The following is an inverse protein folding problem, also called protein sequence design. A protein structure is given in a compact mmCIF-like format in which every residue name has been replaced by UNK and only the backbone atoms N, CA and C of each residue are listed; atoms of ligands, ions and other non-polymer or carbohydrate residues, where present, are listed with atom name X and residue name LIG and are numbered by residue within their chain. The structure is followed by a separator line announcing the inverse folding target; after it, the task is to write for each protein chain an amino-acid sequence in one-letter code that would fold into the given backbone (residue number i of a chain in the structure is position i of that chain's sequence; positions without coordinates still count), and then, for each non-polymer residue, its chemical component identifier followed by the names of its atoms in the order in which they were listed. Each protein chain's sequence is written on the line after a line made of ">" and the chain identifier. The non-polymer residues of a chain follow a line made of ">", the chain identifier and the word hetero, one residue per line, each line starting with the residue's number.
data_IF_922106857850
#
_entry.id   IF_922106857850
#
_cell.length_a   1.000
_cell.length_b   1.000
_cell.length_c   1.000
_cell.angle_alpha   90.00
_cell.angle_beta   90.00
_cell.angle_gamma   90.00
#
_symmetry.space_group_name_H-M   'P 1'
#
loop_
_entity.id
_entity.type
_entity.pdbx_description
1 polymer ?
#
# COMPACT_ATOMS: atom_id res chain seq x y z
N UNK A 1 -66.48 4.24 45.46
CA UNK A 1 -66.72 4.14 43.90
C UNK A 1 -66.06 4.70 43.13
N UNK A 2 -64.33 3.78 42.89
CA UNK A 2 -63.74 4.08 42.02
C UNK A 2 -63.95 3.65 40.52
N UNK A 3 -63.76 3.87 39.42
CA UNK A 3 -63.74 4.16 37.79
C UNK A 3 -62.14 3.54 37.38
N UNK A 4 -62.68 2.33 36.96
CA UNK A 4 -61.11 2.25 36.29
C UNK A 4 -61.31 2.27 34.85
N UNK A 5 -60.45 3.14 34.55
CA UNK A 5 -60.45 3.20 33.44
C UNK A 5 -59.10 2.72 32.46
N UNK A 6 -59.92 1.41 31.36
CA UNK A 6 -58.96 0.52 30.96
C UNK A 6 -58.62 0.84 29.46
N UNK A 7 -57.18 1.17 29.77
CA UNK A 7 -56.51 2.14 28.00
C UNK A 7 -56.00 0.65 27.32
N UNK A 8 -56.57 0.41 26.06
CA UNK A 8 -55.91 -0.22 25.48
C UNK A 8 -55.17 0.85 24.44
N UNK A 9 -53.73 0.03 24.58
CA UNK A 9 -52.84 0.02 23.48
C UNK A 9 -52.59 -0.41 22.02
N UNK A 10 -53.11 0.09 21.31
CA UNK A 10 -53.24 -0.55 19.51
C UNK A 10 -51.67 -0.47 19.52
N UNK A 11 -50.77 -1.47 19.05
CA UNK A 11 -50.00 -1.38 18.92
C UNK A 11 -49.44 -1.96 17.21
N UNK A 12 -48.94 -0.35 16.95
CA UNK A 12 -48.69 -0.77 14.86
C UNK A 12 -47.33 -1.21 14.93
N UNK A 13 -47.79 -2.57 14.74
CA UNK A 13 -46.88 -3.33 13.73
C UNK A 13 -46.42 -2.85 12.56
N UNK A 14 -45.29 -1.86 12.43
CA UNK A 14 -44.56 -1.57 11.11
C UNK A 14 -43.92 -2.60 10.64
N UNK A 15 -44.57 -3.17 9.51
CA UNK A 15 -43.87 -3.79 8.24
C UNK A 15 -42.81 -3.30 7.83
N UNK A 16 -41.61 -3.72 7.96
CA UNK A 16 -40.26 -3.36 7.18
C UNK A 16 -40.02 -4.05 6.06
N UNK A 17 -41.18 -3.09 5.18
CA UNK A 17 -40.94 -3.92 3.70
C UNK A 17 -39.32 -3.39 3.05
N UNK A 18 -38.20 -4.65 3.57
CA UNK A 18 -37.21 -4.91 3.15
C UNK A 18 -36.99 -4.91 1.66
N UNK A 19 -36.57 -3.78 0.82
CA UNK A 19 -36.19 -3.20 -0.49
C UNK A 19 -35.46 -5.12 -0.84
N UNK A 20 -35.86 -5.72 -2.11
CA UNK A 20 -35.67 -6.38 -2.56
C UNK A 20 -33.94 -6.22 -3.18
N UNK A 21 -32.90 -7.09 -2.78
CA UNK A 21 -31.45 -6.59 -3.10
C UNK A 21 -31.90 -6.69 -4.97
N UNK A 22 -31.00 -5.24 -5.34
CA UNK A 22 -30.50 -4.95 -6.61
C UNK A 22 -30.19 -6.49 -7.24
N UNK A 23 -30.79 -6.02 -8.92
CA UNK A 23 -30.49 -7.41 -9.49
C UNK A 23 -28.54 -7.32 -9.97
N UNK A 24 -28.33 -8.52 -9.41
CA UNK A 24 -26.76 -8.88 -9.45
C UNK A 24 -26.00 -8.65 -10.80
N UNK A 25 -25.75 -7.11 -11.21
CA UNK A 25 -25.18 -7.10 -12.48
C UNK A 25 -23.84 -8.13 -12.92
N UNK A 26 -24.27 -8.76 -14.17
CA UNK A 26 -22.99 -9.38 -14.22
C UNK A 26 -22.38 -9.03 -16.17
N UNK A 27 -21.55 -8.75 -15.97
CA UNK A 27 -20.16 -8.28 -17.31
C UNK A 27 -19.01 -9.29 -17.06
N UNK A 28 -19.13 -9.71 -18.99
CA UNK A 28 -18.25 -10.10 -19.43
C UNK A 28 -17.26 -8.94 -20.17
N UNK A 29 -16.04 -9.23 -19.73
CA UNK A 29 -14.35 -8.15 -20.04
C UNK A 29 -14.07 -8.95 -21.26
N UNK A 30 -13.99 -8.59 -22.57
CA UNK A 30 -13.01 -9.05 -23.01
C UNK A 30 -12.08 -7.91 -23.92
N UNK A 31 -10.95 -8.52 -23.32
CA UNK A 31 -9.56 -7.86 -23.51
C UNK A 31 -9.08 -8.14 -24.90
N UNK A 32 -7.66 -7.60 -25.59
CA UNK A 32 -6.81 -8.86 -26.23
C UNK A 32 -6.11 -9.51 -25.87
N UNK A 33 -5.66 -9.35 -24.32
CA UNK A 33 -4.81 -10.40 -23.57
C UNK A 33 -5.26 -10.05 -22.19
N UNK A 34 -5.67 -11.38 -21.56
CA UNK A 34 -5.53 -11.31 -19.80
C UNK A 34 -4.00 -11.92 -18.99
N UNK A 35 -3.25 -10.68 -18.40
CA UNK A 35 -2.38 -11.36 -17.39
C UNK A 35 -3.25 -11.70 -15.97
N UNK A 36 -2.91 -12.70 -15.67
CA UNK A 36 -3.91 -13.59 -14.71
C UNK A 36 -3.31 -12.94 -13.18
N UNK A 37 -2.01 -12.42 -13.22
CA UNK A 37 -1.15 -11.89 -11.72
C UNK A 37 -0.33 -12.93 -11.65
N UNK A 38 -0.12 -14.59 -11.55
CA UNK A 38 0.45 -15.43 -11.29
C UNK A 38 1.19 -15.93 -11.89
N UNK A 39 1.31 -16.06 -13.03
CA UNK A 39 2.50 -16.60 -14.14
C UNK A 39 2.64 -15.34 -14.94
N UNK A 40 3.85 -14.92 -14.91
CA UNK A 40 4.80 -13.85 -15.58
C UNK A 40 4.48 -14.27 -17.67
N UNK A 41 3.21 -14.67 -18.10
CA UNK A 41 2.62 -14.57 -19.23
C UNK A 41 1.06 -14.09 -19.42
N UNK A 42 0.89 -13.35 -20.07
CA UNK A 42 -0.28 -13.20 -21.11
C UNK A 42 -1.39 -13.87 -22.09
N UNK A 43 -2.46 -14.09 -21.75
CA UNK A 43 -3.22 -15.17 -22.54
C UNK A 43 -4.25 -14.31 -23.09
N UNK A 44 -3.66 -14.83 -24.44
CA UNK A 44 -4.44 -14.19 -25.49
C UNK A 44 -5.52 -14.51 -25.84
N UNK A 45 -6.65 -13.70 -25.96
CA UNK A 45 -7.93 -14.32 -26.09
C UNK A 45 -8.97 -14.63 -24.97
N UNK A 46 -8.00 -14.76 -24.12
CA UNK A 46 -8.94 -14.83 -22.42
C UNK A 46 -9.40 -13.88 -22.43
N UNK A 47 -11.15 -14.01 -21.42
CA UNK A 47 -12.19 -13.35 -21.02
C UNK A 47 -12.22 -13.60 -19.86
N UNK A 48 -13.41 -12.45 -19.30
CA UNK A 48 -13.27 -12.53 -17.48
C UNK A 48 -15.12 -12.08 -17.85
N UNK A 49 -15.85 -12.89 -16.78
CA UNK A 49 -17.07 -13.19 -16.31
C UNK A 49 -17.21 -12.53 -14.65
N UNK A 50 -17.59 -11.07 -14.69
CA UNK A 50 -17.60 -10.57 -13.50
C UNK A 50 -19.09 -10.91 -13.20
N UNK A 51 -19.90 -10.75 -12.01
CA UNK A 51 -20.94 -10.84 -10.86
C UNK A 51 -20.53 -10.10 -9.83
N UNK A 52 -21.59 -9.15 -9.65
CA UNK A 52 -21.21 -8.18 -8.69
C UNK A 52 -20.18 -7.88 -8.45
N UNK A 53 -19.21 -8.08 -6.86
CA UNK A 53 -18.28 -7.46 -6.56
C UNK A 53 -16.80 -8.86 -7.50
N UNK A 54 -17.47 -9.87 -7.98
CA UNK A 54 -16.67 -11.22 -7.64
C UNK A 54 -16.01 -11.38 -9.60
N UNK A 55 -14.59 -12.10 -9.61
CA UNK A 55 -14.63 -13.03 -11.34
C UNK A 55 -15.53 -14.12 -10.65
N UNK A 56 -16.30 -14.55 -11.61
CA UNK A 56 -16.76 -15.86 -11.76
C UNK A 56 -16.15 -16.91 -12.71
N UNK A 57 -15.56 -16.34 -13.60
CA UNK A 57 -15.13 -17.16 -14.87
C UNK A 57 -14.14 -16.13 -15.24
N UNK A 58 -12.85 -17.40 -15.68
CA UNK A 58 -11.67 -16.66 -16.80
C UNK A 58 -11.23 -17.65 -17.79
N UNK A 59 -11.22 -17.29 -18.81
CA UNK A 59 -10.79 -18.77 -20.38
C UNK A 59 -10.98 -17.72 -21.42
N UNK A 60 -10.90 -18.62 -22.21
CA UNK A 60 -11.12 -18.30 -23.96
C UNK A 60 -12.15 -18.33 -23.90
N UNK A 61 -13.02 -19.62 -23.73
CA UNK A 61 -14.31 -19.30 -24.11
C UNK A 61 -15.57 -19.36 -23.22
N UNK A 62 -16.31 -18.90 -22.63
CA UNK A 62 -17.06 -18.85 -21.48
C UNK A 62 -18.58 -18.57 -21.52
N UNK A 63 -19.36 -19.89 -20.94
CA UNK A 63 -20.43 -19.60 -20.74
C UNK A 63 -21.05 -18.21 -20.07
N UNK A 64 -21.45 -17.40 -21.09
CA UNK A 64 -22.42 -15.91 -20.32
C UNK A 64 -23.49 -15.93 -20.48
N UNK A 65 -23.87 -15.45 -18.94
CA UNK A 65 -25.68 -15.65 -18.84
C UNK A 65 -26.31 -14.59 -19.53
N UNK A 66 -27.48 -15.00 -20.01
CA UNK A 66 -28.36 -14.02 -20.86
C UNK A 66 -28.94 -12.72 -19.95
N UNK A 67 -28.55 -11.89 -20.86
CA UNK A 67 -28.65 -10.22 -20.20
C UNK A 67 -27.32 -9.65 -19.68
N UNK A 68 -25.95 -10.75 -20.04
CA UNK A 68 -25.01 -9.58 -18.84
C UNK A 68 -24.68 -8.99 -20.20
N UNK A 69 -23.88 -8.32 -19.64
CA UNK A 69 -23.47 -6.94 -20.22
C UNK A 69 -21.85 -7.27 -20.95
N UNK A 70 -21.48 -6.76 -21.91
CA UNK A 70 -20.22 -6.70 -22.57
C UNK A 70 -19.65 -5.75 -22.44
N UNK A 71 -18.57 -5.48 -21.92
CA UNK A 71 -17.36 -4.15 -22.50
C UNK A 71 -16.14 -4.82 -23.04
N UNK A 72 -15.81 -4.30 -23.90
CA UNK A 72 -14.54 -4.60 -25.56
C UNK A 72 -13.63 -4.04 -24.63
N UNK A 73 -12.60 -4.52 -24.64
CA UNK A 73 -10.98 -3.46 -24.09
C UNK A 73 -10.27 -3.81 -25.08
N UNK A 74 -10.09 -3.59 -26.83
CA UNK A 74 -9.72 -4.10 -27.68
C UNK A 74 -8.21 -3.25 -27.56
N UNK A 75 -6.85 -3.98 -27.77
CA UNK A 75 -5.46 -3.69 -27.72
C UNK A 75 -5.58 -3.43 -26.42
N UNK A 76 -6.66 -3.80 -25.40
CA UNK A 76 -5.52 -3.75 -23.86
C UNK A 76 -5.27 -5.19 -23.50
N UNK A 77 -4.60 -4.97 -22.57
CA UNK A 77 -4.12 -6.31 -21.28
C UNK A 77 -4.96 -6.10 -20.27
N UNK A 78 -6.09 -6.87 -20.08
CA UNK A 78 -6.39 -7.35 -18.58
C UNK A 78 -5.78 -7.44 -17.87
N UNK A 79 -5.87 -6.92 -16.35
CA UNK A 79 -4.91 -7.29 -15.16
C UNK A 79 -5.83 -7.35 -14.33
N UNK A 80 -5.19 -7.84 -12.57
CA UNK A 80 -5.44 -7.72 -11.51
C UNK A 80 -5.59 -5.85 -11.44
N UNK A 81 -5.84 -5.51 -10.25
CA UNK A 81 -5.42 -4.20 -9.52
C UNK A 81 -4.54 -4.17 -9.45
N UNK A 82 -3.19 -3.40 -9.46
CA UNK A 82 -2.21 -3.09 -9.04
C UNK A 82 -2.20 -2.97 -7.34
N UNK A 83 -1.11 -3.20 -6.41
CA UNK A 83 -1.49 -3.07 -5.04
C UNK A 83 -0.03 -2.27 -4.90
N UNK A 84 -0.19 -0.95 -4.48
CA UNK A 84 0.63 -0.31 -3.92
C UNK A 84 1.12 -0.99 -2.31
N UNK A 85 2.42 -1.27 -2.25
CA UNK A 85 3.19 -1.70 -1.10
C UNK A 85 3.34 -0.69 0.14
N UNK A 86 3.91 0.98 -0.46
CA UNK A 86 4.48 1.68 0.05
C UNK A 86 3.76 2.85 0.19
N UNK A 87 2.87 3.18 0.37
CA UNK A 87 2.57 5.23 0.36
C UNK A 87 1.88 5.41 1.08
N UNK A 88 1.79 6.84 1.51
CA UNK A 88 1.62 7.96 2.09
C UNK A 88 0.60 9.12 1.52
N UNK A 89 -0.87 8.77 1.54
CA UNK A 89 -1.70 9.41 0.69
C UNK A 89 -2.08 10.89 1.67
N UNK A 90 -1.40 11.10 3.06
CA UNK A 90 -1.31 12.55 3.91
C UNK A 90 0.07 13.04 3.51
N UNK A 91 0.88 13.00 2.32
CA UNK A 91 1.76 13.16 2.06
C UNK A 91 1.79 13.86 0.73
N UNK A 92 2.77 14.87 0.44
CA UNK A 92 2.54 15.33 -1.22
C UNK A 92 3.99 15.50 -1.46
N UNK A 93 3.71 15.88 -2.68
CA UNK A 93 5.81 15.71 -3.08
C UNK A 93 6.91 16.74 -2.20
N UNK A 94 7.78 16.43 -2.01
CA UNK A 94 9.19 17.13 -1.52
C UNK A 94 9.68 18.06 -1.43
N UNK A 95 9.50 18.11 -3.40
CA UNK A 95 9.39 19.50 -3.91
C UNK A 95 9.04 20.49 -4.11
N UNK A 96 7.41 19.70 -3.54
CA UNK A 96 6.29 21.35 -3.35
C UNK A 96 6.50 21.74 -2.28
N UNK A 97 6.79 21.16 -1.26
CA UNK A 97 6.58 21.53 0.28
C UNK A 97 7.29 19.92 1.27
N UNK A 98 8.45 21.04 1.77
CA UNK A 98 9.72 19.55 2.59
C UNK A 98 8.73 19.10 3.82
N UNK A 99 9.21 17.70 3.79
CA UNK A 99 8.96 17.16 4.90
C UNK A 99 8.36 17.52 5.87
N UNK A 100 9.27 18.69 6.94
CA UNK A 100 9.54 19.34 8.18
C UNK A 100 8.45 20.38 8.05
N UNK A 101 8.11 21.28 6.62
CA UNK A 101 6.87 21.93 6.56
C UNK A 101 5.37 21.45 6.64
N UNK A 102 5.31 20.04 6.27
CA UNK A 102 4.01 19.63 5.90
C UNK A 102 3.57 19.39 7.42
N UNK A 103 4.79 18.61 8.12
CA UNK A 103 3.87 18.53 9.50
C UNK A 103 4.03 19.40 10.56
N UNK A 104 4.55 20.83 10.44
CA UNK A 104 4.67 21.91 11.08
C UNK A 104 3.59 22.74 10.63
N UNK A 105 3.66 23.23 9.36
CA UNK A 105 2.78 24.32 9.25
C UNK A 105 1.45 23.43 8.11
N UNK A 106 1.18 22.57 7.98
CA UNK A 106 -0.05 22.34 7.15
C UNK A 106 -1.09 21.42 8.63
N UNK A 107 -2.17 22.35 8.49
CA UNK A 107 -3.22 22.04 9.15
C UNK A 107 -4.04 20.54 8.56
N UNK A 108 -4.42 19.86 9.43
CA UNK A 108 -5.45 18.30 9.06
C UNK A 108 -6.29 18.56 8.34
N UNK A 109 -6.80 19.32 8.13
CA UNK A 109 -7.91 19.68 6.79
C UNK A 109 -7.37 19.86 5.71
N UNK A 110 -6.33 20.83 5.34
CA UNK A 110 -5.40 20.96 4.69
C UNK A 110 -5.20 18.94 4.20
N UNK A 111 -4.17 18.71 4.41
CA UNK A 111 -4.04 17.31 4.16
C UNK A 111 -4.63 16.19 4.11
N UNK A 112 -6.44 16.86 4.79
CA UNK A 112 -6.90 15.47 4.83
C UNK A 112 -7.77 15.77 2.99
N UNK A 113 -7.97 17.03 2.42
CA UNK A 113 -8.74 17.19 1.58
C UNK A 113 -7.22 16.92 0.42
N UNK A 114 -6.20 17.32 0.38
CA UNK A 114 -5.22 16.65 -0.66
C UNK A 114 -5.26 15.14 -0.64
N UNK A 115 -5.53 14.35 0.77
CA UNK A 115 -5.53 13.05 0.37
C UNK A 115 -6.76 12.44 0.27
N UNK A 116 -7.71 12.80 -0.37
CA UNK A 116 -8.88 12.44 -1.30
C UNK A 116 -8.57 12.44 -2.24
N UNK A 117 -7.60 13.96 -2.78
CA UNK A 117 -7.44 13.63 -4.30
C UNK A 117 -6.33 12.89 -4.33
N UNK A 118 -5.36 12.49 -3.47
CA UNK A 118 -4.17 11.56 -3.95
C UNK A 118 -4.72 10.05 -4.03
N UNK A 119 -5.71 9.95 -3.26
CA UNK A 119 -6.44 8.54 -3.32
C UNK A 119 -7.14 8.56 -4.88
N UNK A 120 -7.62 9.01 -5.35
CA UNK A 120 -8.50 9.47 -6.68
C UNK A 120 -7.17 9.32 -7.59
N UNK A 121 -5.94 9.77 -7.43
CA UNK A 121 -4.91 9.96 -8.48
C UNK A 121 -4.34 8.30 -8.35
N UNK A 122 -4.26 7.87 -7.13
CA UNK A 122 -3.71 6.45 -7.08
C UNK A 122 -4.52 5.22 -7.64
N UNK A 123 -5.97 5.66 -7.22
CA UNK A 123 -6.67 4.80 -8.28
C UNK A 123 -6.87 5.12 -9.82
N UNK A 124 -6.90 6.09 -9.92
CA UNK A 124 -7.04 6.12 -11.62
C UNK A 124 -5.70 5.67 -12.48
N UNK A 125 -4.91 5.75 -11.28
CA UNK A 125 -3.64 5.07 -12.09
C UNK A 125 -3.38 3.66 -11.84
N UNK A 126 -4.55 2.90 -11.47
CA UNK A 126 -4.58 1.48 -11.47
C UNK A 126 -4.15 0.85 -10.49
N UNK A 127 -4.21 1.49 -9.21
CA UNK A 127 -3.35 0.71 -7.68
C UNK A 127 -5.03 1.15 -7.19
N UNK A 128 -5.35 -0.21 -7.50
CA UNK A 128 -6.82 -0.69 -6.69
C UNK A 128 -6.61 -1.13 -5.33
N UNK A 129 -5.57 -0.99 -4.99
CA UNK A 129 -5.15 -1.32 -3.44
C UNK A 129 -4.16 -0.42 -3.02
N UNK A 130 -3.71 0.12 -1.48
CA UNK A 130 -2.86 0.25 -1.33
C UNK A 130 -2.38 0.53 0.14
N UNK A 131 -1.31 0.09 0.62
CA UNK A 131 -0.84 0.19 1.85
C UNK A 131 -0.23 1.67 2.23
N UNK A 132 -0.73 2.13 3.02
CA UNK A 132 -0.56 3.55 3.51
C UNK A 132 0.22 3.17 4.84
N UNK A 133 1.48 3.42 4.66
CA UNK A 133 2.59 2.83 6.15
C UNK A 133 2.61 4.03 6.68
N UNK A 134 1.59 5.34 7.26
CA UNK A 134 1.50 6.15 7.83
C UNK A 134 1.16 7.65 7.65
N UNK A 135 0.37 8.58 8.55
CA UNK A 135 -0.22 9.41 8.15
C UNK A 135 1.25 10.63 8.24
N UNK A 136 1.92 10.47 8.70
CA UNK A 136 3.25 11.56 8.99
C UNK A 136 2.97 13.01 9.17
N UNK A 137 1.68 12.60 10.61
CA UNK A 137 1.56 13.69 11.45
C UNK A 137 0.18 14.31 11.38
N UNK A 138 -0.40 13.36 10.21
CA UNK A 138 -1.92 13.83 10.44
C UNK A 138 -2.83 12.36 11.07
N UNK A 139 -2.22 12.74 12.09
CA UNK A 139 -2.77 11.62 13.37
C UNK A 139 -3.44 10.41 13.12
N UNK A 140 -4.91 9.66 13.14
CA UNK A 140 -5.49 8.72 12.48
C UNK A 140 -6.45 8.89 11.39
N UNK A 141 -5.77 9.88 10.82
CA UNK A 141 -6.97 10.59 9.84
C UNK A 141 -7.11 9.38 8.46
N UNK A 142 -5.86 9.17 8.30
CA UNK A 142 -6.02 7.55 7.29
C UNK A 142 -7.57 6.60 7.53
N UNK A 143 -7.23 6.82 9.02
CA UNK A 143 -8.91 5.34 8.76
C UNK A 143 -9.71 6.43 8.99
N UNK A 144 -10.20 7.54 8.87
CA UNK A 144 -11.39 8.09 8.32
C UNK A 144 -11.63 8.38 6.91
N UNK A 145 -10.29 8.05 5.92
CA UNK A 145 -10.40 8.59 4.51
C UNK A 145 -10.70 6.85 4.05
N UNK A 146 -10.10 6.07 4.82
CA UNK A 146 -10.27 4.56 4.78
C UNK A 146 -12.24 4.11 4.72
N UNK A 147 -12.55 4.59 5.59
CA UNK A 147 -13.92 4.57 5.71
C UNK A 147 -15.08 5.51 4.96
N UNK A 148 -14.66 6.70 4.38
CA UNK A 148 -14.72 7.45 3.66
C UNK A 148 -14.77 6.61 2.07
N UNK A 149 -13.90 5.51 1.57
CA UNK A 149 -13.51 5.71 0.54
C UNK A 149 -14.85 4.13 0.48
N UNK A 150 -14.57 3.54 1.70
CA UNK A 150 -15.63 2.20 1.50
C UNK A 150 -16.42 2.13 1.70
N UNK A 151 -17.43 3.92 1.84
CA UNK A 151 -18.69 4.30 2.26
C UNK A 151 -18.80 4.63 0.26
N UNK A 152 -18.39 4.95 -0.51
CA UNK A 152 -18.06 5.72 -1.69
C UNK A 152 -18.39 7.23 -1.06
N UNK A 153 -18.17 7.68 -0.35
CA UNK A 153 -18.31 9.49 0.13
C UNK A 153 -17.30 9.61 -0.92
N UNK A 154 -15.76 9.28 -1.00
CA UNK A 154 -14.21 9.91 -2.08
C UNK A 154 -14.25 8.87 -2.75
N UNK A 155 -13.78 8.46 -4.09
CA UNK A 155 -13.14 7.72 -4.59
C UNK A 155 -11.64 7.64 -4.23
N UNK A 156 -10.91 6.42 -4.35
CA UNK A 156 -9.66 5.65 -4.06
C UNK A 156 -9.53 3.92 -3.55
N UNK A 157 -8.40 3.69 -3.36
CA UNK A 157 -8.16 2.26 -3.68
C UNK A 157 -8.43 2.11 -2.02
N UNK A 158 -8.61 0.28 -2.27
CA UNK A 158 -9.16 -0.09 -0.79
C UNK A 158 -7.55 0.26 0.15
N UNK A 159 -7.87 0.49 1.20
CA UNK A 159 -6.37 0.90 2.22
C UNK A 159 -6.30 -0.38 3.17
N UNK A 160 -5.38 -0.40 3.52
CA UNK A 160 -4.20 -1.10 4.48
C UNK A 160 -3.65 -0.13 5.31
N UNK A 161 -3.70 0.57 6.66
CA UNK A 161 -3.68 1.44 7.21
C UNK A 161 -3.00 1.43 8.76
N UNK A 162 -1.80 1.91 8.52
CA UNK A 162 -0.80 2.04 9.70
C UNK A 162 -0.94 3.18 10.99
N UNK A 163 -2.05 4.04 10.18
CA UNK A 163 -2.01 5.28 11.33
C UNK A 163 -0.56 6.28 11.60
N UNK A 164 -0.44 5.82 12.46
CA UNK A 164 1.05 6.89 13.07
C UNK A 164 2.04 5.70 13.36
N UNK A 165 2.90 5.88 12.41
CA UNK A 165 4.28 5.36 12.47
C UNK A 165 4.89 5.09 13.81
N UNK A 166 5.55 4.33 14.46
CA UNK A 166 5.91 4.34 16.02
C UNK A 166 7.47 4.53 15.53
N UNK A 167 7.92 5.24 16.61
CA UNK A 167 8.78 5.65 16.87
C UNK A 167 10.19 6.22 18.38
N UNK A 168 11.19 5.36 17.78
CA UNK A 168 11.72 4.95 19.79
C UNK A 168 12.12 7.27 19.89
N UNK A 169 11.92 7.33 21.01
CA UNK A 169 12.04 8.96 21.55
C UNK A 169 13.02 9.81 20.84
N UNK A 170 12.70 10.74 20.25
CA UNK A 170 13.91 11.41 19.95
C UNK A 170 14.59 11.23 18.88
N UNK A 171 13.74 9.80 18.32
CA UNK A 171 14.90 9.46 17.02
C UNK A 171 14.41 9.79 15.50
N UNK A 172 12.91 10.19 15.67
CA UNK A 172 12.56 11.23 14.64
C UNK A 172 11.58 12.95 14.83
N UNK A 173 11.16 13.06 13.30
CA UNK A 173 10.71 14.36 13.43
C UNK A 173 11.72 15.38 13.35
N UNK A 174 10.76 16.40 13.25
CA UNK A 174 11.61 17.82 12.67
C UNK A 174 13.17 18.03 13.83
N UNK A 175 13.89 18.32 13.32
CA UNK A 175 15.24 18.58 14.17
C UNK A 175 15.75 19.87 14.20
N UNK A 176 16.88 20.22 15.05
CA UNK A 176 17.33 21.39 15.27
C UNK A 176 16.58 22.84 15.95
N UNK A 177 15.51 22.02 16.74
CA UNK A 177 14.46 23.37 17.41
C UNK A 177 15.25 23.73 18.77
N UNK A 178 15.50 24.52 19.45
CA UNK A 178 15.68 24.74 20.91
C UNK A 178 15.57 23.91 21.90
N UNK A 179 16.20 23.30 23.00
CA UNK A 179 15.61 22.26 23.60
C UNK A 179 14.37 22.48 24.71
N UNK A 180 13.40 22.91 24.85
CA UNK A 180 12.46 23.44 25.24
C UNK A 180 11.00 23.53 24.32
N UNK A 181 11.45 23.84 23.14
CA UNK A 181 10.53 23.59 21.83
C UNK A 181 9.96 22.19 21.98
N UNK A 182 8.28 22.43 22.44
CA UNK A 182 7.50 21.03 21.72
C UNK A 182 7.22 21.08 20.08
N UNK A 183 7.59 20.03 19.49
CA UNK A 183 6.95 20.44 17.81
C UNK A 183 6.41 19.22 17.37
N UNK A 184 5.50 18.95 16.89
CA UNK A 184 4.78 17.90 16.09
C UNK A 184 6.02 17.10 15.50
N UNK A 185 5.46 15.96 15.65
CA UNK A 185 7.13 14.26 15.61
C UNK A 185 6.49 14.07 14.09
N UNK A 186 5.66 14.13 13.90
CA UNK A 186 4.98 13.64 12.49
C UNK A 186 4.69 11.72 12.57
N UNK A 187 4.73 11.51 13.88
CA UNK A 187 4.64 10.28 14.14
C UNK A 187 4.11 9.66 15.50
N UNK A 188 4.14 8.59 16.37
CA UNK A 188 4.15 8.10 17.36
C UNK A 188 5.25 7.86 18.21
N UNK A 189 5.93 8.49 19.22
CA UNK A 189 7.00 8.30 20.09
C UNK A 189 6.61 7.23 21.13
N UNK A 190 7.52 6.07 21.53
CA UNK A 190 7.44 4.95 22.04
C UNK A 190 9.01 4.84 22.81
N UNK A 191 8.91 4.35 23.95
CA UNK A 191 10.37 4.19 24.90
C UNK A 191 10.06 3.06 26.00
N UNK A 192 10.88 1.97 25.53
CA UNK A 192 10.86 0.56 26.69
C UNK A 192 9.83 -0.20 26.17
N UNK A 193 9.70 -1.82 26.69
CA UNK A 193 8.72 -2.65 26.13
C UNK A 193 7.50 -2.04 26.93
N UNK A 194 7.16 -1.68 28.05
CA UNK A 194 5.81 -1.83 28.03
C UNK A 194 5.11 -0.46 27.70
N UNK A 195 5.72 0.02 27.04
CA UNK A 195 5.31 1.66 26.15
C UNK A 195 5.07 1.16 24.88
N UNK A 196 5.97 0.79 23.98
CA UNK A 196 6.12 0.03 22.67
C UNK A 196 4.66 -0.91 22.67
N UNK A 197 4.50 -1.77 23.59
CA UNK A 197 2.89 -2.57 23.55
C UNK A 197 2.06 -1.89 23.44
N UNK A 198 1.90 -0.63 24.25
CA UNK A 198 0.95 0.24 24.79
C UNK A 198 0.34 1.05 23.21
N UNK A 199 1.68 1.44 22.88
CA UNK A 199 1.41 2.28 21.87
C UNK A 199 0.80 1.36 20.44
N UNK A 200 1.62 0.23 20.17
CA UNK A 200 0.83 -0.46 19.27
C UNK A 200 -0.66 -0.97 19.41
N UNK A 201 -1.40 -1.38 20.40
CA UNK A 201 -2.15 -1.94 21.48
C UNK A 201 -3.18 -1.13 20.58
N UNK A 202 -2.55 0.15 21.25
CA UNK A 202 -3.51 1.60 20.98
C UNK A 202 -4.01 2.15 19.57
N UNK A 203 -2.77 1.76 18.54
CA UNK A 203 -2.95 2.10 16.75
C UNK A 203 -3.91 1.03 16.93
N UNK A 204 -4.06 -0.38 16.94
CA UNK A 204 -4.60 -1.56 16.61
C UNK A 204 -6.06 -1.09 17.01
N UNK A 205 -6.22 -0.46 18.41
CA UNK A 205 -7.76 -0.27 18.72
C UNK A 205 -8.27 1.17 17.94
N UNK A 206 -7.47 2.09 17.56
CA UNK A 206 -8.12 3.16 16.70
C UNK A 206 -7.79 2.78 15.22
N UNK A 207 -7.79 1.35 14.54
CA UNK A 207 -8.51 0.51 13.52
C UNK A 207 -7.01 0.35 12.32
N UNK A 208 -5.76 0.44 13.03
CA UNK A 208 -4.88 -0.11 12.11
C UNK A 208 -4.53 -1.28 11.73
N UNK A 209 -4.47 -1.58 10.00
CA UNK A 209 -4.58 -3.02 9.51
C UNK A 209 -2.98 -3.41 9.69
N UNK A 210 -2.00 -2.76 9.58
CA UNK A 210 -0.49 -3.01 9.76
C UNK A 210 -0.23 -2.15 10.66
N UNK A 211 1.00 -2.41 11.34
CA UNK A 211 2.16 -1.69 12.56
C UNK A 211 3.28 -1.27 11.81
N UNK A 212 3.61 -0.45 11.63
CA UNK A 212 4.77 0.66 11.17
C UNK A 212 5.84 0.81 12.23
N UNK A 213 7.31 0.55 12.04
CA UNK A 213 7.69 0.36 13.13
C UNK A 213 9.50 1.40 12.35
N UNK A 214 9.76 2.54 12.95
CA UNK A 214 11.22 2.94 12.45
C UNK A 214 12.14 1.97 13.42
N UNK A 215 12.93 0.93 12.47
CA UNK A 215 13.96 0.52 13.27
C UNK A 215 15.78 1.05 13.03
N UNK A 216 15.27 1.88 12.09
CA UNK A 216 16.46 2.85 12.72
C UNK A 216 16.35 4.54 11.59
N UNK A 217 17.09 5.17 12.62
CA UNK A 217 16.64 6.68 12.15
C UNK A 217 18.47 7.63 12.35
N UNK A 218 18.60 8.36 11.89
CA UNK A 218 18.95 9.97 12.48
C UNK A 218 18.35 10.37 13.73
N UNK A 219 19.74 10.05 14.43
CA UNK A 219 18.98 10.77 16.45
C UNK A 219 19.26 12.57 16.20
N UNK A 220 20.42 12.89 15.53
CA UNK A 220 20.56 14.21 14.76
C UNK A 220 20.64 14.82 13.93
N UNK A 221 20.92 16.13 13.32
CA UNK A 221 21.27 16.51 12.22
C UNK A 221 22.20 16.44 11.46
N UNK A 222 22.16 15.52 10.62
CA UNK A 222 23.81 14.80 9.60
C UNK A 222 24.00 13.52 10.39
N UNK A 223 23.69 13.42 11.11
CA UNK A 223 24.25 12.22 11.71
C UNK A 223 23.71 10.89 10.85
N UNK A 224 24.38 9.49 10.97
CA UNK A 224 24.35 8.54 10.09
C UNK A 224 22.95 8.18 10.58
N UNK A 225 22.25 7.23 9.97
CA UNK A 225 21.11 6.60 10.25
C UNK A 225 21.59 4.86 11.11
N UNK A 226 21.39 4.95 12.61
CA UNK A 226 21.07 3.49 14.08
C UNK A 226 19.85 3.41 14.13
N UNK A 227 20.31 2.06 14.61
CA UNK A 227 19.17 1.57 14.87
C UNK A 227 18.82 2.05 16.15
N UNK A 228 17.46 2.48 16.08
CA UNK A 228 16.64 3.26 17.24
C UNK A 228 16.03 2.51 18.15
N UNK A 229 15.42 1.27 18.33
CA UNK A 229 14.67 0.47 19.03
C UNK A 229 15.76 -0.68 19.72
N UNK A 230 15.90 -1.28 20.61
CA UNK A 230 16.54 -2.54 21.07
C UNK A 230 15.56 -3.29 20.30
N UNK A 231 16.45 -4.76 20.87
CA UNK A 231 16.09 -6.08 20.30
C UNK A 231 14.79 -6.70 20.66
N UNK A 232 14.54 -6.20 22.51
CA UNK A 232 13.78 -6.51 23.18
C UNK A 232 12.42 -6.11 22.43
N UNK A 233 12.46 -4.69 22.57
CA UNK A 233 11.33 -3.58 22.28
C UNK A 233 10.94 -3.67 20.53
N UNK A 234 11.36 -4.27 20.02
CA UNK A 234 11.16 -4.69 18.65
C UNK A 234 10.24 -5.74 18.69
N UNK A 235 11.06 -6.89 18.92
CA UNK A 235 10.59 -7.89 19.42
C UNK A 235 8.98 -8.09 20.05
N UNK A 236 9.09 -7.28 21.49
CA UNK A 236 7.56 -7.24 21.88
C UNK A 236 6.66 -6.09 20.95
N UNK A 237 7.19 -5.56 20.59
CA UNK A 237 5.89 -4.77 19.37
C UNK A 237 5.38 -5.68 18.22
N UNK A 238 6.32 -6.47 18.03
CA UNK A 238 6.13 -7.58 16.59
C UNK A 238 5.05 -8.76 17.26
N UNK A 239 5.24 -9.12 18.42
CA UNK A 239 4.11 -10.55 19.20
C UNK A 239 3.49 -9.40 19.50
N UNK A 240 3.30 -8.17 20.04
CA UNK A 240 2.29 -8.20 20.54
C UNK A 240 1.16 -7.02 19.18
N UNK A 241 1.95 -6.94 17.66
CA UNK A 241 1.11 -6.45 16.47
C UNK A 241 0.48 -8.22 16.15
N UNK A 242 1.30 -9.24 15.86
CA UNK A 242 0.90 -10.56 15.33
C UNK A 242 0.17 -11.18 16.01
N UNK A 243 -0.27 -11.09 17.71
CA UNK A 243 -1.30 -11.22 18.22
C UNK A 243 -2.79 -11.03 18.11
N UNK A 244 -2.44 -9.93 17.50
CA UNK A 244 -3.55 -8.84 17.45
C UNK A 244 -3.52 -9.33 15.70
N UNK A 245 -3.42 -10.01 15.01
CA UNK A 245 -3.88 -10.78 13.55
C UNK A 245 -3.08 -9.05 13.05
N UNK A 246 -2.03 -8.64 13.01
CA UNK A 246 -1.56 -7.50 12.24
C UNK A 246 -0.09 -8.03 11.85
N UNK A 247 0.01 -7.29 10.71
CA UNK A 247 1.08 -7.38 9.96
C UNK A 247 2.24 -6.47 10.16
N UNK A 248 3.39 -6.46 10.33
CA UNK A 248 4.80 -5.50 10.54
C UNK A 248 5.55 -5.03 9.53
N UNK A 249 5.24 -4.15 9.34
CA UNK A 249 6.34 -3.31 8.51
C UNK A 249 8.04 -2.10 8.96
N UNK A 250 8.76 -2.66 8.77
CA UNK A 250 9.85 -2.05 9.59
C UNK A 250 10.93 -1.60 8.62
N UNK A 251 10.40 0.42 8.24
CA UNK A 251 11.43 0.94 7.89
C UNK A 251 13.01 0.82 8.49
N UNK A 252 13.79 0.73 7.84
CA UNK A 252 15.00 -0.07 8.16
C UNK A 252 16.35 0.05 6.87
N UNK A 253 17.36 0.95 6.90
CA UNK A 253 18.46 1.09 5.71
C UNK A 253 20.03 0.20 6.50
N UNK A 254 19.73 0.32 7.91
CA UNK A 254 21.19 -0.14 8.43
C UNK A 254 21.39 -2.11 8.73
N UNK A 255 22.22 -2.38 8.48
CA UNK A 255 22.69 -3.96 8.70
C UNK A 255 21.75 -4.19 9.71
N UNK A 256 22.57 -3.12 10.90
CA UNK A 256 21.73 -3.87 12.61
C UNK A 256 20.09 -3.43 12.89
N UNK A 257 19.44 -2.66 12.09
CA UNK A 257 18.23 -2.29 11.98
C UNK A 257 17.68 -3.10 11.27
N UNK A 258 18.16 -3.74 10.24
CA UNK A 258 17.47 -5.21 9.17
C UNK A 258 17.98 -6.30 10.36
N UNK A 259 19.15 -6.59 10.88
CA UNK A 259 18.91 -7.73 11.97
C UNK A 259 18.10 -7.88 13.23
N UNK A 260 17.91 -6.86 13.50
CA UNK A 260 17.27 -6.84 14.63
C UNK A 260 15.46 -6.95 14.25
N UNK A 261 15.00 -5.95 13.18
CA UNK A 261 13.85 -6.34 12.14
C UNK A 261 13.77 -8.00 12.19
N UNK A 262 14.70 -8.51 11.40
CA UNK A 262 14.72 -9.91 11.38
C UNK A 262 14.09 -10.79 12.21
N UNK A 263 15.42 -10.46 13.05
CA UNK A 263 15.05 -11.34 14.34
C UNK A 263 14.39 -11.63 15.30
N UNK A 264 13.43 -10.14 15.18
CA UNK A 264 12.29 -9.86 15.85
C UNK A 264 11.12 -10.28 14.81
N UNK A 265 11.28 -10.98 13.62
CA UNK A 265 10.19 -11.24 12.86
C UNK A 265 9.19 -10.91 12.00
N UNK A 266 9.65 -8.76 11.72
CA UNK A 266 8.90 -8.61 10.81
C UNK A 266 8.72 -9.10 9.87
N UNK A 267 7.19 -8.31 9.04
CA UNK A 267 6.89 -9.48 8.04
C UNK A 267 7.30 -8.95 6.33
N UNK A 268 7.64 -7.35 6.93
CA UNK A 268 8.34 -6.76 5.48
C UNK A 268 9.34 -5.83 6.02
N UNK A 269 10.59 -5.30 5.32
CA UNK A 269 11.62 -4.41 5.84
C UNK A 269 11.43 -3.90 4.31
N UNK A 270 11.27 -2.54 4.69
CA UNK A 270 11.08 -1.16 3.95
C UNK A 270 12.45 -0.32 3.57
N UNK A 271 12.90 -0.23 2.21
CA UNK A 271 14.15 0.22 2.26
C UNK A 271 14.82 -0.92 1.98
N UNK A 272 15.69 -1.21 2.75
CA UNK A 272 16.49 -2.22 3.46
C UNK A 272 18.29 -1.70 2.48
N UNK A 273 18.56 -0.35 2.07
CA UNK A 273 19.83 -0.07 1.48
C UNK A 273 20.74 -0.58 2.05
N UNK A 274 21.55 -0.50 2.95
CA UNK A 274 22.62 -1.37 3.26
C UNK A 274 22.43 -2.71 3.94
N UNK A 275 21.79 -3.84 3.26
CA UNK A 275 21.30 -5.20 3.18
C UNK A 275 23.11 -5.72 2.32
N UNK A 276 23.02 -7.01 3.29
CA UNK A 276 24.50 -7.62 2.91
C UNK A 276 23.73 -8.95 2.27
N UNK A 277 24.40 -9.44 1.73
CA UNK A 277 24.25 -10.94 1.04
C UNK A 277 23.26 -11.59 2.74
N UNK A 278 24.32 -11.87 3.47
CA UNK A 278 24.03 -12.71 4.66
C UNK A 278 23.04 -12.16 5.09
N UNK A 279 22.29 -11.10 5.69
CA UNK A 279 20.90 -10.44 5.66
C UNK A 279 19.78 -10.79 4.80
N UNK A 280 20.19 -10.65 3.37
CA UNK A 280 19.29 -11.33 2.62
C UNK A 280 18.80 -12.28 2.46
N UNK A 281 19.76 -13.52 2.69
CA UNK A 281 19.86 -14.83 2.83
C UNK A 281 18.43 -15.11 4.06
N UNK A 282 19.10 -14.31 5.41
CA UNK A 282 18.30 -14.64 7.13
C UNK A 282 16.46 -13.82 6.12
N UNK A 283 16.66 -13.12 5.59
CA UNK A 283 15.11 -12.50 5.35
C UNK A 283 14.47 -13.58 4.42
N UNK A 284 15.04 -14.53 2.97
CA UNK A 284 14.89 -15.29 2.78
C UNK A 284 14.64 -16.68 3.14
N UNK A 285 15.47 -16.84 4.13
CA UNK A 285 14.91 -17.92 5.07
C UNK A 285 13.79 -18.05 5.87
N UNK A 286 13.38 -16.80 6.47
CA UNK A 286 12.25 -16.64 6.84
C UNK A 286 11.39 -15.87 6.25
N UNK A 287 10.89 -15.79 5.01
CA UNK A 287 9.98 -14.96 4.23
C UNK A 287 9.39 -13.89 3.95
N UNK A 288 10.62 -13.03 4.84
CA UNK A 288 10.12 -11.35 5.35
C UNK A 288 10.35 -10.97 3.60
N UNK A 289 9.80 -9.96 3.03
CA UNK A 289 10.17 -9.37 2.07
C UNK A 289 10.37 -7.83 2.19
N UNK A 290 11.03 -7.89 0.91
CA UNK A 290 11.86 -6.38 1.05
C UNK A 290 11.18 -5.42 -0.20
N UNK A 291 10.45 -4.09 0.24
CA UNK A 291 9.55 -3.03 -0.46
C UNK A 291 10.72 -1.97 -0.93
N UNK A 292 11.75 -2.23 -2.01
CA UNK A 292 12.88 -1.37 -2.01
C UNK A 292 12.76 0.08 -2.34
N UNK A 293 11.84 0.17 -2.47
CA UNK A 293 11.49 2.05 -2.89
C UNK A 293 12.05 2.62 -3.65
N UNK A 294 12.77 2.14 -4.76
CA UNK A 294 13.89 2.75 -5.80
C UNK A 294 13.33 4.30 -6.13
N UNK A 295 11.87 4.43 -5.86
CA UNK A 295 11.11 5.70 -6.54
C UNK A 295 11.13 7.01 -5.50
N UNK A 296 11.53 6.55 -4.59
CA UNK A 296 11.89 7.27 -3.21
C UNK A 296 13.21 8.29 -3.64
N UNK A 297 13.83 7.41 -3.76
CA UNK A 297 15.67 8.00 -3.68
C UNK A 297 16.24 8.49 -5.27
N UNK A 298 15.25 7.88 -5.95
CA UNK A 298 15.17 8.28 -7.83
C UNK A 298 14.18 9.72 -7.55
N UNK A 299 13.23 10.20 -6.72
CA UNK A 299 12.40 11.58 -6.73
C UNK A 299 13.81 12.11 -5.91
N UNK A 300 13.89 11.72 -5.14
CA UNK A 300 14.86 13.32 -4.02
C UNK A 300 15.79 12.96 -4.62
N UNK A 301 16.94 12.26 -5.33
CA UNK A 301 17.83 13.05 -5.80
C UNK A 301 17.84 13.65 -7.54
N UNK A 302 16.05 13.65 -8.04
CA UNK A 302 16.35 14.36 -9.19
C UNK A 302 15.53 15.70 -8.28
N UNK A 303 15.02 15.79 -7.59
CA UNK A 303 14.92 17.05 -6.45
C UNK A 303 15.97 18.23 -6.14
N UNK A 304 17.35 17.07 -5.75
CA UNK A 304 18.67 18.10 -5.70
C UNK A 304 19.05 18.07 -7.38
N UNK A 305 18.74 17.86 -7.67
CA UNK A 305 19.57 18.61 -9.43
C UNK A 305 19.84 16.85 -10.00
N UNK A 306 19.77 16.19 -9.91
CA UNK A 306 19.95 14.98 -11.29
C UNK A 306 19.18 14.10 -11.88
N UNK A 307 19.74 15.22 -13.38
CA UNK A 307 18.72 14.70 -14.62
C UNK A 307 18.34 13.33 -14.95
N UNK A 308 19.03 12.23 -14.31
CA UNK A 308 19.08 10.73 -14.37
C UNK A 308 19.71 9.92 -15.06
N UNK A 309 20.83 10.59 -15.52
CA UNK A 309 22.06 9.94 -15.92
C UNK A 309 23.43 9.82 -15.10
N UNK A 310 24.21 10.01 -15.95
CA UNK A 310 25.71 10.00 -15.04
C UNK A 310 26.50 11.03 -14.49
N UNK A 311 26.90 11.25 -13.46
CA UNK A 311 27.31 9.89 -12.40
C UNK A 311 25.93 9.69 -11.80
N UNK A 312 25.77 8.86 -11.78
CA UNK A 312 24.34 7.78 -10.73
C UNK A 312 24.69 8.94 -9.15
N UNK A 313 23.74 9.37 -8.65
CA UNK A 313 23.96 9.57 -6.80
C UNK A 313 24.18 7.97 -6.06
N UNK A 314 24.81 8.66 -4.87
CA UNK A 314 25.41 7.14 -4.10
C UNK A 314 24.13 6.83 -3.60
N UNK A 315 22.79 7.11 -3.17
CA UNK A 315 21.97 6.68 -2.71
C UNK A 315 21.08 5.89 -3.72
N UNK A 316 20.98 6.13 -4.94
CA UNK A 316 20.13 5.65 -5.97
C UNK A 316 20.88 4.28 -6.30
N UNK A 317 22.50 4.00 -6.50
CA UNK A 317 23.36 3.10 -6.94
C UNK A 317 23.19 2.57 -5.69
N UNK A 318 23.35 2.65 -4.15
CA UNK A 318 23.42 1.50 -2.99
C UNK A 318 22.31 1.06 -3.06
N UNK A 319 20.39 1.23 -3.57
CA UNK A 319 19.65 1.34 -3.52
C UNK A 319 19.66 0.35 -4.63
N UNK A 320 20.10 0.38 -6.12
CA UNK A 320 20.26 -0.86 -7.09
C UNK A 320 21.30 -1.97 -6.77
N UNK A 321 22.05 -1.80 -6.16
CA UNK A 321 22.90 -2.66 -5.72
C UNK A 321 22.25 -3.89 -4.60
N UNK A 322 21.19 -3.10 -3.74
CA UNK A 322 20.40 -3.76 -2.64
C UNK A 322 19.67 -4.61 -3.05
N UNK A 323 18.97 -4.23 -3.63
CA UNK A 323 18.09 -4.86 -4.62
C UNK A 323 18.68 -6.00 -5.48
N UNK A 324 19.66 -5.64 -6.41
CA UNK A 324 20.36 -7.00 -6.96
C UNK A 324 20.45 -8.25 -6.00
N UNK A 325 21.46 -7.63 -4.46
CA UNK A 325 21.89 -8.70 -3.41
C UNK A 325 20.64 -9.24 -3.06
N UNK A 326 18.97 -8.43 -2.95
CA UNK A 326 18.46 -9.22 -2.11
C UNK A 326 17.72 -10.35 -3.11
N UNK A 327 17.53 -10.02 -4.49
CA UNK A 327 17.06 -11.15 -5.61
C UNK A 327 18.13 -11.97 -5.86
N UNK A 328 19.37 -11.66 -5.43
CA UNK A 328 20.17 -12.58 -5.75
C UNK A 328 20.27 -14.17 -4.38
N UNK A 329 19.79 -13.34 -3.46
CA UNK A 329 19.46 -14.36 -2.17
C UNK A 329 18.04 -15.01 -1.49
N UNK A 330 17.33 -14.88 -3.25
CA UNK A 330 15.81 -15.32 -3.29
C UNK A 330 14.59 -14.43 -2.19
N UNK A 331 15.14 -13.23 -1.88
CA UNK A 331 13.90 -12.62 -1.17
C UNK A 331 13.21 -12.46 -2.17
N UNK A 332 11.85 -12.01 -1.27
CA UNK A 332 10.41 -11.62 -2.24
C UNK A 332 10.41 -10.31 -2.36
N UNK A 333 10.29 -9.71 -3.61
CA UNK A 333 10.24 -8.29 -3.80
C UNK A 333 8.72 -7.54 -3.85
N UNK A 334 9.01 -6.88 -2.79
CA UNK A 334 7.51 -5.86 -2.86
C UNK A 334 7.52 -5.35 -3.78
N UNK A 335 6.06 -4.14 -4.67
CA UNK A 335 5.93 -3.29 -5.28
C UNK A 335 5.66 -2.77 -4.24
N UNK A 336 6.56 -1.13 -4.10
CA UNK A 336 5.56 -0.02 -3.05
C UNK A 336 7.47 1.05 -2.91
N UNK A 337 6.55 2.20 -3.90
CA UNK A 337 7.34 3.11 -4.52
C UNK A 337 7.31 4.35 -3.11
N UNK A 338 7.03 4.11 -1.87
CA UNK A 338 7.14 5.74 -1.27
C UNK A 338 6.21 6.94 -1.71
N UNK A 339 5.64 6.65 -2.34
CA UNK A 339 4.85 7.41 -2.88
C UNK A 339 4.44 8.51 -1.93
N UNK A 340 4.12 10.18 -2.01
CA UNK A 340 4.01 10.38 -1.22
C UNK A 340 5.13 11.65 -1.10
N UNK A 341 6.39 10.96 -1.19
CA UNK A 341 7.80 11.56 -1.58
C UNK A 341 7.57 12.23 -2.98
N UNK A 342 7.09 11.87 -3.48
CA UNK A 342 6.68 12.02 -5.54
C UNK A 342 5.04 11.86 -5.30
N UNK A 343 4.56 12.21 -6.49
CA UNK A 343 3.11 12.25 -7.03
C UNK A 343 2.38 11.17 -6.58
N UNK A 344 1.36 11.18 -6.10
CA UNK A 344 0.47 10.42 -6.33
C UNK A 344 -0.19 10.48 -7.59
N UNK A 345 -0.53 8.97 -8.27
CA UNK A 345 -0.62 8.91 -9.74
C UNK A 345 0.59 8.39 -10.40
N UNK A 346 1.70 8.55 -9.65
CA UNK A 346 3.04 7.75 -10.55
C UNK A 346 3.48 6.75 -9.96
N UNK A 347 2.60 6.35 -9.04
CA UNK A 347 3.42 4.89 -8.37
C UNK A 347 3.57 4.27 -9.14
N UNK A 348 3.27 3.72 -10.57
CA UNK A 348 4.09 2.69 -11.78
C UNK A 348 5.72 3.18 -11.91
N UNK A 349 5.61 4.56 -11.05
CA UNK A 349 7.12 4.87 -11.23
C UNK A 349 8.07 3.80 -10.65
N UNK A 350 7.79 3.06 -9.48
CA UNK A 350 8.49 1.95 -8.86
C UNK A 350 8.86 0.97 -9.73
N UNK A 351 7.61 0.35 -10.37
CA UNK A 351 7.75 -0.67 -11.33
C UNK A 351 8.16 -0.72 -12.47
N UNK A 352 8.85 0.45 -13.23
CA UNK A 352 9.46 1.13 -14.11
C UNK A 352 10.85 1.16 -13.61
N UNK A 353 11.67 1.44 -12.48
CA UNK A 353 12.71 1.35 -12.03
C UNK A 353 13.33 0.20 -11.67
N UNK A 354 12.00 -0.63 -10.87
CA UNK A 354 12.64 -2.27 -10.75
C UNK A 354 12.68 -3.22 -12.03
N UNK A 355 12.19 -2.73 -13.06
CA UNK A 355 12.61 -3.50 -14.60
C UNK A 355 13.62 -2.63 -14.60
N UNK A 356 14.30 -1.18 -14.65
CA UNK A 356 15.31 -0.98 -15.52
C UNK A 356 16.88 -1.76 -14.27
N UNK A 357 16.69 -1.72 -13.20
CA UNK A 357 17.42 -2.45 -11.97
C UNK A 357 17.57 -3.86 -12.73
N UNK A 358 16.85 -4.43 -13.30
CA UNK A 358 17.10 -5.91 -13.53
C UNK A 358 16.25 -6.77 -13.64
N UNK A 359 14.64 -6.40 -12.89
CA UNK A 359 14.05 -7.25 -12.55
C UNK A 359 13.25 -7.39 -13.99
N UNK A 360 13.02 -9.45 -14.08
CA UNK A 360 12.09 -9.46 -15.48
C UNK A 360 10.89 -8.63 -15.06
N UNK A 361 10.51 -8.07 -16.22
CA UNK A 361 9.16 -6.98 -16.27
C UNK A 361 7.83 -8.16 -15.70
N UNK A 362 8.07 -9.56 -16.32
CA UNK A 362 6.46 -10.44 -15.62
C UNK A 362 6.80 -10.68 -13.40
N UNK A 363 8.03 -10.47 -13.50
CA UNK A 363 8.64 -10.60 -11.86
C UNK A 363 7.99 -9.53 -11.20
N UNK A 364 7.62 -7.84 -11.93
CA UNK A 364 7.79 -6.61 -11.47
C UNK A 364 6.17 -6.69 -11.39
N UNK A 365 5.20 -7.12 -12.64
CA UNK A 365 3.67 -7.22 -12.83
C UNK A 365 3.35 -8.34 -11.58
N UNK A 366 4.11 -9.23 -11.22
CA UNK A 366 3.75 -10.00 -10.44
C UNK A 366 3.73 -9.65 -9.09
N UNK A 367 4.93 -9.37 -8.48
CA UNK A 367 5.23 -8.24 -7.46
C UNK A 367 3.94 -7.26 -7.38
N UNK A 368 3.73 -6.58 -8.23
CA UNK A 368 2.86 -5.45 -7.91
C UNK A 368 1.10 -5.78 -7.63
N UNK A 369 0.99 -7.49 -8.13
CA UNK A 369 -0.24 -7.78 -7.93
C UNK A 369 -0.46 -9.18 -6.57
N UNK A 370 -0.27 -10.23 -7.34
CA UNK A 370 -0.48 -11.39 -6.31
C UNK A 370 0.92 -11.71 -5.02
N UNK A 371 1.96 -10.98 -5.67
CA UNK A 371 3.10 -10.85 -4.65
C UNK A 371 3.06 -10.00 -3.21
N UNK A 372 2.83 -9.21 -3.69
CA UNK A 372 1.95 -8.29 -3.02
C UNK A 372 0.57 -8.62 -2.18
N UNK A 373 -0.19 -8.94 -2.86
CA UNK A 373 -1.22 -9.77 -2.02
C UNK A 373 -0.70 -11.08 -1.40
N UNK A 374 0.13 -11.14 -1.50
CA UNK A 374 0.90 -12.43 -0.42
C UNK A 374 1.95 -11.93 0.48
N UNK A 375 2.75 -11.03 0.22
CA UNK A 375 2.85 -10.47 1.12
C UNK A 375 2.90 -9.72 2.50
N UNK A 376 1.57 -9.46 1.82
CA UNK A 376 0.57 -8.67 3.16
C UNK A 376 -0.64 -9.36 3.63
N UNK A 377 -0.94 -10.43 3.22
CA UNK A 377 -2.03 -11.58 3.39
C UNK A 377 -3.63 -11.17 3.20
N UNK A 378 -3.01 -10.88 1.51
CA UNK A 378 -4.51 -10.51 1.27
C UNK A 378 -4.52 -12.08 0.69
N UNK A 379 -6.04 -12.55 0.63
CA UNK A 379 -6.40 -13.65 0.43
C UNK A 379 -7.87 -13.73 -0.75
N UNK A 380 -8.23 -12.97 -0.80
CA UNK A 380 -9.17 -11.88 -2.33
C UNK A 380 -9.13 -11.51 -3.35
N UNK A 381 -8.03 -10.69 -3.63
CA UNK A 381 -7.26 -10.35 -4.13
C UNK A 381 -5.79 -10.21 -5.08
N UNK A 382 -5.51 -9.87 -6.28
CA UNK A 382 -4.41 -9.79 -6.29
C UNK A 382 -4.01 -10.90 -7.75
N UNK A 383 -4.98 -11.33 -7.86
CA UNK A 383 -4.95 -12.24 -9.43
C UNK A 383 -6.46 -12.34 -9.63
N UNK A 384 -6.51 -12.67 -11.14
CA UNK A 384 -7.30 -12.60 -12.37
C UNK A 384 -8.08 -14.24 -11.74
N UNK A 385 -8.82 -14.65 -10.85
CA UNK A 385 -9.13 -16.25 -10.73
C UNK A 385 -10.58 -15.91 -10.11
N UNK A 386 -11.46 -17.21 -10.30
CA UNK A 386 -12.56 -16.90 -9.57
C UNK A 386 -13.13 -17.35 -8.34
N UNK A 387 -13.80 -16.44 -7.94
CA UNK A 387 -13.88 -16.22 -6.26
C UNK A 387 -13.57 -14.83 -5.84
N UNK A 388 -12.16 -14.57 -6.40
CA UNK A 388 -11.69 -13.32 -5.93
C UNK A 388 -12.22 -12.14 -6.11
N UNK A 389 -11.56 -11.27 -5.43
CA UNK A 389 -12.75 -9.57 -5.82
C UNK A 389 -12.28 -9.44 -7.79
N UNK A 390 -13.05 -8.53 -8.07
CA UNK A 390 -13.05 -7.50 -9.46
C UNK A 390 -12.64 -6.27 -8.82
N UNK A 391 -11.12 -6.55 -8.83
CA UNK A 391 -10.55 -5.38 -8.84
C UNK A 391 -9.71 -5.59 -9.88
N UNK A 392 -9.85 -4.89 -11.13
CA UNK A 392 -9.55 -5.32 -12.24
C UNK A 392 -9.11 -3.56 -13.18
N UNK A 393 -7.72 -4.15 -13.81
CA UNK A 393 -7.63 -2.83 -14.93
C UNK A 393 -7.13 -3.09 -16.20
N UNK A 394 -7.28 -2.04 -17.08
CA UNK A 394 -6.90 -2.35 -18.68
C UNK A 394 -5.67 -1.65 -18.84
N UNK A 395 -5.00 -2.12 -19.31
CA UNK A 395 -3.28 -1.50 -19.69
C UNK A 395 -3.18 -1.19 -21.11
N UNK A 396 -3.08 -0.14 -21.60
CA UNK A 396 -2.88 -0.10 -23.44
C UNK A 396 -1.48 -0.71 -23.77
N UNK A 397 -1.87 -1.92 -24.54
CA UNK A 397 -0.49 -2.56 -25.22
C UNK A 397 -0.42 -3.97 -24.08
N UNK A 398 0.97 -4.17 -24.54
CA UNK A 398 1.68 -5.04 -23.77
C UNK A 398 2.52 -4.68 -22.36
N UNK A 399 2.22 -5.19 -21.47
CA UNK A 399 2.98 -4.52 -20.38
C UNK A 399 4.27 -5.62 -20.10
N UNK A 400 4.15 -6.86 -20.35
CA UNK A 400 5.12 -8.15 -20.64
C UNK A 400 6.41 -7.21 -21.51
N UNK A 401 6.23 -6.33 -22.54
CA UNK A 401 6.67 -6.19 -23.43
C UNK A 401 7.86 -4.89 -23.34
N UNK A 402 6.88 -3.95 -22.59
CA UNK A 402 7.04 -2.57 -22.43
C UNK A 402 6.45 -2.31 -21.05
N UNK A 403 7.69 -2.38 -20.38
CA UNK A 403 7.31 -1.88 -18.73
C UNK A 403 6.94 0.09 -18.53
N UNK A 404 6.67 0.07 -19.56
CA UNK A 404 6.19 2.54 -19.70
C UNK A 404 4.55 1.51 -19.93
N UNK A 405 4.22 0.47 -20.54
CA UNK A 405 2.81 0.26 -20.48
C UNK A 405 1.95 0.26 -19.25
N UNK A 406 2.37 0.03 -18.02
CA UNK A 406 1.81 0.66 -16.92
C UNK A 406 1.22 1.50 -16.49
N UNK A 407 1.93 2.46 -17.05
CA UNK A 407 1.56 4.07 -16.78
C UNK A 407 0.42 4.09 -17.43
N UNK A 408 0.06 3.38 -18.48
CA UNK A 408 -1.09 3.85 -19.71
C UNK A 408 -2.24 2.64 -19.28
N UNK A 409 -2.73 2.98 -17.70
CA UNK A 409 -4.30 2.45 -17.49
C UNK A 409 -5.46 3.44 -17.77
N UNK A 410 -6.24 2.41 -19.03
CA UNK A 410 -7.55 3.17 -19.49
C UNK A 410 -8.23 2.98 -19.00
N UNK A 411 -8.52 1.85 -18.01
CA UNK A 411 -9.77 1.64 -17.75
C UNK A 411 -9.50 0.73 -16.04
N UNK A 412 -10.40 1.42 -15.21
CA UNK A 412 -10.36 0.94 -14.00
C UNK A 412 -11.65 0.07 -13.26
N UNK A 413 -11.50 -0.89 -12.61
CA UNK A 413 -12.68 -1.34 -12.03
C UNK A 413 -12.43 -2.28 -10.43
N UNK A 414 -13.03 -1.36 -9.68
CA UNK A 414 -12.45 -1.87 -8.15
C UNK A 414 -14.12 -2.15 -7.37
N UNK A 415 -13.79 -3.53 -7.15
CA UNK A 415 -15.42 -4.11 -7.16
C UNK A 415 -16.40 -4.22 -7.91
N UNK A 416 -16.21 -4.74 -8.90
CA UNK A 416 -17.01 -4.84 -10.02
C UNK A 416 -17.62 -3.58 -10.54
N UNK A 417 -17.31 -2.75 -9.90
CA UNK A 417 -17.68 -1.52 -10.47
C UNK A 417 -17.02 -0.56 -11.21
N UNK A 418 -16.98 0.06 -12.42
CA UNK A 418 -16.60 0.57 -12.93
C UNK A 418 -15.90 2.03 -12.39
N UNK A 419 -14.92 2.45 -12.27
CA UNK A 419 -14.51 3.80 -12.11
C UNK A 419 -14.53 4.48 -13.13
N UNK A 420 -15.18 6.01 -12.82
CA UNK A 420 -15.88 6.75 -13.49
C UNK A 420 -14.22 7.74 -13.47
N UNK A 421 -13.58 8.30 -14.76
CA UNK A 421 -12.41 9.22 -14.59
C UNK A 421 -12.88 10.84 -14.80
#
# INVERSE_FOLDING_TARGET
>A
MRRIAKTWLIGAALLAIGAAPAPTRTILLRPAAVFDGVDPVAHPGWQVLVTGERIVAVGPALAVPAGAETIDLPGETLMPGMIEGHGHLFLHPYNETSWDDQVLHEPLALRTARATVSARATLLAGFTTERDLGTEGAGYADVGLKQAIAQGIVPGPRMLVATRAIVARGAYGPKGYEPGVEVPQGAEEASGVDDVVRVVRSQIAAGADVVKLYGDYRWGPGEPSRATFSQTEMTSAVAAAHDAGRTVAVHTSTPEGMRRAIAAGADTIEHGYGGTAEIFRAMAARKIALCPTLAASDAVSRYRGWSGGDPVPPAVAENRASLALARSAGVAICMGGDVGVFAHGENAREMVLLAQAGMPIGDVLVAATSGNARAFHLTDRGSIKPGLLADLIAVRGDPLRDSAAVRRVDWVMKGGAVVPR
#
